data_IF_319765430713
#
_entry.id   IF_319765430713
#
_cell.length_a   1.000
_cell.length_b   1.000
_cell.length_c   1.000
_cell.angle_alpha   90.00
_cell.angle_beta   90.00
_cell.angle_gamma   90.00
#
_symmetry.space_group_name_H-M   'P 1'
#
loop_
_entity.id
_entity.type
_entity.pdbx_description
1 polymer ?
#
# COMPACT_ATOMS: atom_id res chain seq x y z
N UNK A 1 -31.06 3.54 -6.77
CA UNK A 1 -30.62 2.03 -6.82
C UNK A 1 -29.26 1.73 -6.90
N UNK A 2 -28.42 2.62 -8.26
CA UNK A 2 -27.00 1.88 -8.41
C UNK A 2 -26.18 1.97 -7.40
N UNK A 3 -26.20 3.59 -6.63
CA UNK A 3 -25.05 3.41 -5.12
C UNK A 3 -25.57 3.00 -4.31
N UNK A 4 -26.76 2.19 -4.09
CA UNK A 4 -27.08 1.22 -2.94
C UNK A 4 -26.57 -0.07 -3.44
N UNK A 5 -26.73 -0.59 -4.43
CA UNK A 5 -25.87 -1.78 -5.78
C UNK A 5 -24.60 -1.60 -4.87
N UNK A 6 -24.08 -0.64 -5.49
CA UNK A 6 -22.25 -0.17 -5.41
C UNK A 6 -21.58 -0.71 -4.17
N UNK A 7 -22.70 -0.02 -2.93
CA UNK A 7 -22.11 0.23 -1.54
C UNK A 7 -22.63 -1.35 -0.66
N UNK A 8 -23.27 -1.72 -1.13
CA UNK A 8 -23.90 -3.51 -0.62
C UNK A 8 -22.51 -4.00 -0.97
N UNK A 9 -22.47 -3.87 -2.49
CA UNK A 9 -21.03 -5.03 -3.14
C UNK A 9 -19.76 -4.60 -2.87
N UNK A 10 -19.85 -3.86 -2.59
CA UNK A 10 -18.67 -3.20 -1.37
C UNK A 10 -18.28 -3.62 -0.26
N UNK A 11 -19.51 -4.18 0.48
CA UNK A 11 -19.27 -4.67 1.85
C UNK A 11 -19.77 -6.08 2.04
N UNK A 12 -20.17 -6.44 1.09
CA UNK A 12 -20.93 -7.87 1.57
C UNK A 12 -20.74 -8.71 -0.04
N UNK A 13 -20.42 -10.57 -0.02
CA UNK A 13 -21.17 -11.31 -0.63
C UNK A 13 -22.13 -10.83 -1.80
N UNK A 14 -21.89 -10.89 -2.99
CA UNK A 14 -22.91 -10.47 -4.07
C UNK A 14 -24.52 -11.22 -3.68
N UNK A 15 -24.12 -12.36 -3.43
CA UNK A 15 -25.77 -13.39 -2.88
C UNK A 15 -26.09 -12.30 -1.78
N UNK A 16 -25.63 -11.88 -0.27
CA UNK A 16 -25.65 -11.26 0.57
C UNK A 16 -26.51 -10.18 -0.04
N UNK A 17 -25.78 -9.01 -0.33
CA UNK A 17 -25.76 -7.96 -0.61
C UNK A 17 -27.37 -7.79 -1.58
N UNK A 18 -27.39 -9.08 -2.56
CA UNK A 18 -28.58 -9.26 -3.19
C UNK A 18 -29.61 -9.64 -2.16
N UNK A 19 -29.60 -10.14 -0.82
CA UNK A 19 -30.84 -10.52 -0.17
C UNK A 19 -30.87 -9.24 0.92
N UNK A 20 -29.99 -8.12 0.82
CA UNK A 20 -29.77 -6.84 1.17
C UNK A 20 -30.77 -6.22 0.55
N UNK A 21 -30.51 -6.04 -0.54
CA UNK A 21 -31.38 -5.13 -1.51
C UNK A 21 -33.07 -5.75 -1.69
N UNK A 22 -32.99 -7.21 -1.29
CA UNK A 22 -34.27 -7.31 -1.21
C UNK A 22 -35.47 -6.73 -0.58
N UNK A 23 -34.36 -7.00 1.10
CA UNK A 23 -35.35 -6.67 2.53
C UNK A 23 -35.52 -5.05 1.82
N UNK A 24 -34.94 -3.98 0.90
CA UNK A 24 -35.18 -2.82 0.75
C UNK A 24 -36.06 -2.82 -0.15
N UNK A 25 -36.69 -4.01 -0.58
CA UNK A 25 -37.80 -3.58 -2.28
C UNK A 25 -37.15 -3.06 -3.27
N UNK A 26 -35.87 -3.62 -3.33
CA UNK A 26 -35.30 -3.51 -4.57
C UNK A 26 -34.50 -5.10 -4.96
N UNK A 27 -35.55 -5.76 -5.54
CA UNK A 27 -35.74 -7.06 -6.62
C UNK A 27 -34.69 -6.85 -7.67
N UNK A 28 -33.67 -7.20 -7.48
CA UNK A 28 -32.42 -7.85 -8.63
C UNK A 28 -31.83 -9.16 -8.55
N UNK A 29 -31.64 -9.90 -10.00
CA UNK A 29 -31.21 -10.71 -9.76
C UNK A 29 -29.25 -10.72 -9.95
N UNK A 30 -28.78 -12.20 -9.56
CA UNK A 30 -27.27 -11.99 -9.34
C UNK A 30 -26.43 -11.11 -10.51
N UNK A 31 -27.69 -11.45 -11.76
CA UNK A 31 -26.60 -10.97 -12.68
C UNK A 31 -26.72 -9.18 -13.09
N UNK A 32 -27.77 -8.78 -12.78
CA UNK A 32 -27.89 -7.14 -12.81
C UNK A 32 -26.85 -6.69 -11.54
N UNK A 33 -26.87 -7.24 -10.17
CA UNK A 33 -26.21 -6.90 -9.32
C UNK A 33 -25.02 -6.64 -9.85
N UNK A 34 -24.03 -8.05 -10.26
CA UNK A 34 -22.74 -7.55 -10.57
C UNK A 34 -22.68 -7.03 -11.93
N UNK A 35 -23.68 -6.75 -12.94
CA UNK A 35 -23.36 -5.47 -13.98
C UNK A 35 -23.23 -4.45 -13.01
N UNK A 36 -24.30 -4.07 -12.44
CA UNK A 36 -24.70 -2.69 -11.90
C UNK A 36 -23.56 -2.12 -11.38
N UNK A 37 -23.11 -3.26 -9.93
CA UNK A 37 -21.54 -2.86 -9.63
C UNK A 37 -20.30 -2.87 -10.21
N UNK A 38 -20.08 -3.91 -11.59
CA UNK A 38 -19.11 -3.51 -12.17
C UNK A 38 -18.79 -2.45 -12.98
N UNK A 39 -20.00 -2.01 -13.66
CA UNK A 39 -20.25 -0.53 -14.34
C UNK A 39 -19.66 0.63 -13.72
N UNK A 40 -20.56 0.76 -12.33
CA UNK A 40 -19.99 1.58 -10.96
C UNK A 40 -18.89 1.89 -10.81
N UNK A 41 -17.88 0.48 -10.35
CA UNK A 41 -16.76 0.23 -9.74
C UNK A 41 -15.69 0.73 -11.21
N UNK A 42 -15.93 0.59 -12.72
CA UNK A 42 -15.88 0.93 -13.37
C UNK A 42 -15.46 2.43 -13.68
N UNK A 43 -16.40 3.20 -13.81
CA UNK A 43 -16.98 4.60 -13.65
C UNK A 43 -15.82 5.52 -12.55
N UNK A 44 -15.87 4.85 -11.42
CA UNK A 44 -15.10 5.34 -10.34
C UNK A 44 -13.81 5.16 -10.76
N UNK A 45 -13.59 4.03 -10.69
CA UNK A 45 -11.81 3.97 -11.53
C UNK A 45 -11.08 4.92 -12.87
N UNK A 46 -12.43 5.05 -13.75
CA UNK A 46 -12.52 5.62 -15.13
C UNK A 46 -11.81 7.46 -14.55
N UNK A 47 -12.84 7.87 -13.79
CA UNK A 47 -12.91 9.06 -12.99
C UNK A 47 -11.13 9.31 -12.48
N UNK A 48 -10.70 8.41 -11.36
CA UNK A 48 -9.84 8.68 -10.92
C UNK A 48 -8.15 8.53 -11.78
N UNK A 49 -9.05 7.67 -13.02
CA UNK A 49 -7.24 7.22 -13.95
C UNK A 49 -7.49 9.30 -14.92
N UNK A 50 -8.37 10.14 -15.05
CA UNK A 50 -8.65 10.65 -15.65
C UNK A 50 -8.21 12.10 -15.08
N UNK A 51 -8.36 11.87 -13.27
CA UNK A 51 -7.89 12.88 -12.67
C UNK A 51 -6.35 12.77 -12.62
N UNK A 52 -5.98 11.60 -12.26
CA UNK A 52 -4.62 11.00 -12.06
C UNK A 52 -3.66 11.69 -13.40
N UNK A 53 -4.65 11.40 -15.12
CA UNK A 53 -4.15 12.06 -16.51
C UNK A 53 -3.41 13.52 -15.68
N UNK A 54 -5.27 14.14 -15.71
CA UNK A 54 -4.75 15.63 -15.45
C UNK A 54 -3.94 16.13 -14.24
N UNK A 55 -3.52 15.58 -13.21
CA UNK A 55 -2.51 15.49 -11.90
C UNK A 55 -0.89 15.33 -13.21
N UNK A 56 -0.67 14.48 -13.99
CA UNK A 56 0.15 14.48 -14.94
C UNK A 56 0.81 15.79 -15.69
N UNK A 57 -0.26 16.03 -16.38
CA UNK A 57 -0.32 17.27 -16.90
C UNK A 57 -0.62 18.52 -16.16
N UNK A 58 -0.24 18.75 -15.08
CA UNK A 58 0.03 19.52 -14.06
C UNK A 58 -1.55 20.79 -13.91
N UNK A 59 -2.41 20.08 -14.27
CA UNK A 59 -4.23 20.82 -14.76
C UNK A 59 -5.10 20.43 -13.50
N UNK A 60 -4.51 19.48 -12.73
CA UNK A 60 -5.14 19.18 -11.54
C UNK A 60 -5.05 19.94 -10.62
N UNK A 61 -6.17 20.94 -9.77
CA UNK A 61 -5.73 22.40 -9.19
C UNK A 61 -5.26 21.49 -7.78
N UNK A 62 -4.51 22.11 -6.78
CA UNK A 62 -3.95 21.54 -5.30
C UNK A 62 -5.16 21.30 -4.45
N UNK A 63 -5.37 20.97 -3.70
CA UNK A 63 -6.77 20.85 -2.35
C UNK A 63 -6.46 21.61 -1.50
N UNK A 64 -6.85 21.56 -0.02
CA UNK A 64 -6.81 22.13 0.97
C UNK A 64 -7.08 21.56 2.09
N UNK A 65 -7.40 20.05 1.84
CA UNK A 65 -7.88 19.46 3.26
C UNK A 65 -6.72 19.41 4.20
N UNK A 66 -5.83 18.88 4.09
CA UNK A 66 -4.27 18.77 4.63
C UNK A 66 -3.65 19.85 4.89
N UNK A 67 -4.01 21.30 4.45
CA UNK A 67 -3.70 22.30 4.65
C UNK A 67 -3.49 22.64 6.27
N UNK A 68 -1.72 22.96 7.07
CA UNK A 68 -1.77 23.08 8.31
C UNK A 68 -1.88 22.08 9.24
N UNK A 69 -2.37 20.59 8.70
CA UNK A 69 -2.15 19.30 9.28
C UNK A 69 -1.08 18.48 9.08
N UNK A 70 -1.10 17.52 10.57
CA UNK A 70 -0.47 16.59 10.58
C UNK A 70 -0.90 15.11 10.11
N UNK A 71 0.14 14.57 8.89
CA UNK A 71 -1.21 13.54 8.58
C UNK A 71 0.45 12.35 8.03
N UNK A 72 -0.24 11.17 7.76
CA UNK A 72 0.46 9.98 7.60
C UNK A 72 -0.28 9.44 6.24
N UNK A 73 1.14 8.71 5.98
CA UNK A 73 1.48 7.58 4.75
C UNK A 73 0.99 6.48 5.44
N UNK A 74 0.70 5.46 5.00
CA UNK A 74 0.89 4.13 5.15
C UNK A 74 0.96 3.29 4.08
N UNK A 75 1.61 2.52 3.54
CA UNK A 75 1.75 1.68 2.53
C UNK A 75 1.84 0.29 2.49
N UNK A 76 1.40 -0.75 1.97
CA UNK A 76 1.06 -2.38 2.06
C UNK A 76 0.92 -3.00 0.42
N UNK A 77 1.41 -4.45 1.09
CA UNK A 77 0.56 -5.28 0.31
C UNK A 77 0.00 -6.20 0.86
N UNK A 78 -0.97 -6.60 -0.26
CA UNK A 78 -2.21 -7.49 0.11
C UNK A 78 -2.08 -8.92 -0.26
N UNK A 79 -3.07 -9.83 -0.52
CA UNK A 79 -2.57 -10.91 -1.11
C UNK A 79 -4.38 -11.00 -2.05
N UNK A 80 -4.57 -11.53 -3.19
CA UNK A 80 -5.95 -11.93 -3.61
C UNK A 80 -5.60 -12.79 -5.14
N UNK A 81 -6.93 -13.85 -5.42
CA UNK A 81 -6.35 -14.83 -6.18
C UNK A 81 -7.09 -14.22 -7.41
N UNK A 82 -6.25 -14.24 -8.26
CA UNK A 82 -7.15 -13.43 -9.87
C UNK A 82 -6.70 -14.91 -10.91
N UNK A 83 -7.74 -14.76 -11.61
CA UNK A 83 -7.94 -15.86 -12.64
C UNK A 83 -7.61 -14.93 -13.62
N UNK A 84 -7.00 -15.88 -14.81
CA UNK A 84 -6.79 -15.66 -16.15
C UNK A 84 -7.71 -16.37 -17.05
N UNK A 85 -8.18 -16.37 -17.89
CA UNK A 85 -8.93 -17.44 -19.16
C UNK A 85 -7.96 -17.85 -19.67
N UNK A 86 -7.52 -18.79 -20.04
CA UNK A 86 -6.28 -19.48 -21.11
C UNK A 86 -7.33 -19.80 -22.22
N UNK A 87 -8.30 -21.14 -22.34
CA UNK A 87 -8.70 -21.67 -23.57
C UNK A 87 -10.00 -21.69 -23.10
N UNK A 88 -10.97 -21.01 -24.08
CA UNK A 88 -12.40 -22.07 -23.97
C UNK A 88 -12.77 -23.26 -24.84
N UNK A 89 -12.81 -24.32 -23.78
CA UNK A 89 -13.55 -25.94 -23.91
C UNK A 89 -14.56 -25.62 -24.53
N UNK A 90 -14.69 -26.40 -25.49
CA UNK A 90 -16.17 -27.03 -25.95
C UNK A 90 -16.46 -28.18 -25.37
N UNK A 91 -17.65 -28.23 -24.28
CA UNK A 91 -18.00 -29.02 -24.10
C UNK A 91 -18.71 -29.82 -23.88
N UNK A 92 -19.40 -31.24 -23.84
CA UNK A 92 -20.20 -32.03 -24.62
C UNK A 92 -21.55 -31.47 -24.01
N UNK A 93 -22.60 -30.84 -25.24
CA UNK A 93 -23.51 -29.74 -24.95
C UNK A 93 -23.46 -29.04 -24.95
N UNK A 94 -24.42 -27.87 -24.83
CA UNK A 94 -24.95 -26.37 -25.13
C UNK A 94 -23.41 -25.23 -24.07
N UNK A 95 -23.26 -26.22 -22.73
CA UNK A 95 -22.45 -24.90 -22.08
C UNK A 95 -20.70 -25.39 -22.24
N UNK A 96 -20.45 -24.11 -22.67
CA UNK A 96 -18.82 -23.77 -22.81
C UNK A 96 -18.15 -23.53 -21.89
N UNK A 97 -17.35 -24.57 -21.40
CA UNK A 97 -16.71 -24.49 -20.29
C UNK A 97 -15.49 -23.49 -20.31
N UNK A 98 -14.84 -22.23 -19.64
CA UNK A 98 -13.70 -21.72 -19.81
C UNK A 98 -12.49 -22.30 -18.71
N UNK A 99 -11.42 -22.45 -19.53
CA UNK A 99 -10.23 -22.92 -19.01
C UNK A 99 -9.60 -21.58 -17.77
N UNK A 100 -9.15 -21.75 -17.20
CA UNK A 100 -8.49 -20.70 -16.27
C UNK A 100 -7.28 -21.02 -15.32
N UNK A 101 -6.46 -20.21 -15.64
CA UNK A 101 -5.50 -20.14 -14.26
C UNK A 101 -5.68 -19.33 -13.54
N UNK A 102 -5.09 -19.90 -12.04
CA UNK A 102 -5.00 -19.00 -11.27
C UNK A 102 -4.07 -18.69 -10.29
N UNK A 103 -3.35 -17.15 -10.23
CA UNK A 103 -2.48 -16.88 -9.65
C UNK A 103 -2.63 -15.85 -8.21
N UNK A 104 -1.62 -15.63 -7.13
CA UNK A 104 -1.91 -14.79 -6.82
C UNK A 104 -1.53 -13.78 -6.99
N UNK A 105 -1.94 -12.76 -6.95
CA UNK A 105 -1.60 -10.89 -7.31
C UNK A 105 -1.37 -10.46 -5.70
N UNK A 106 -0.08 -9.54 -5.72
CA UNK A 106 -0.46 -8.20 -4.50
C UNK A 106 -0.91 -7.19 -5.05
N UNK A 107 -2.47 -6.56 -4.51
CA UNK A 107 -2.66 -5.35 -4.83
C UNK A 107 -1.93 -4.76 -3.72
N UNK A 108 -1.50 -3.29 -4.31
CA UNK A 108 -0.66 -2.30 -3.48
C UNK A 108 -1.52 -1.44 -2.73
N UNK A 109 -1.46 -1.44 -1.62
CA UNK A 109 -2.23 -0.35 -0.35
C UNK A 109 -2.13 0.68 -0.20
N UNK A 110 -2.61 1.64 -0.28
CA UNK A 110 -2.50 3.22 0.44
C UNK A 110 -3.48 4.00 1.57
N UNK A 111 -3.47 4.32 2.60
CA UNK A 111 -4.04 5.09 2.98
C UNK A 111 -3.59 6.21 4.02
N UNK A 112 -3.77 7.86 3.37
CA UNK A 112 -3.39 9.15 3.99
C UNK A 112 -4.90 9.10 5.41
N UNK A 113 -4.29 9.22 5.97
CA UNK A 113 -5.07 9.85 7.50
C UNK A 113 -4.48 11.02 8.48
N UNK A 114 -5.03 12.04 8.99
CA UNK A 114 -4.94 12.97 9.96
C UNK A 114 -4.01 12.30 11.20
N UNK A 115 -3.44 13.33 11.89
CA UNK A 115 -2.28 12.58 13.26
C UNK A 115 -2.63 12.90 14.01
N UNK A 116 -3.39 12.70 15.17
CA UNK A 116 -3.58 13.96 16.76
C UNK A 116 -2.09 13.77 17.17
N UNK A 117 -1.34 14.82 18.38
CA UNK A 117 -0.68 15.06 19.16
C UNK A 117 0.29 14.04 19.38
N UNK A 118 -0.49 12.63 19.46
CA UNK A 118 -0.01 11.51 20.35
C UNK A 118 0.56 10.36 19.12
N UNK A 119 0.44 10.79 17.50
CA UNK A 119 0.57 10.12 16.65
C UNK A 119 -0.04 9.05 16.20
N UNK A 120 -1.28 8.96 16.28
CA UNK A 120 -2.28 8.00 16.28
C UNK A 120 -3.79 9.23 15.40
N UNK A 121 -4.16 8.12 14.46
CA UNK A 121 -5.36 8.42 13.24
C UNK A 121 -6.52 9.28 14.52
N UNK A 122 -6.66 10.54 13.78
CA UNK A 122 -7.89 11.32 14.44
C UNK A 122 -9.17 10.81 14.00
N UNK A 123 -9.92 10.71 15.53
CA UNK A 123 -11.15 10.20 15.61
C UNK A 123 -12.28 10.71 14.17
N UNK A 124 -12.63 9.78 13.48
CA UNK A 124 -13.99 10.81 13.12
C UNK A 124 -13.69 11.15 11.60
N UNK A 125 -12.10 11.64 11.55
CA UNK A 125 -11.83 11.86 10.55
C UNK A 125 -11.83 10.84 9.46
N UNK A 126 -12.27 11.18 8.09
CA UNK A 126 -12.09 10.43 6.87
C UNK A 126 -10.99 10.58 6.20
N UNK A 127 -10.01 9.13 6.42
CA UNK A 127 -8.91 8.52 5.14
C UNK A 127 -9.53 8.66 3.98
N UNK A 128 -7.98 8.48 2.96
CA UNK A 128 -8.37 8.76 1.57
C UNK A 128 -8.05 7.35 1.61
N UNK A 129 -8.68 6.02 1.16
CA UNK A 129 -7.89 5.10 1.04
C UNK A 129 -8.06 4.41 -0.46
N UNK A 130 -6.67 3.70 -1.50
CA UNK A 130 -6.47 3.24 -2.36
C UNK A 130 -5.70 2.45 -2.70
N UNK A 131 -6.07 2.00 -3.70
CA UNK A 131 -5.22 1.02 -4.23
C UNK A 131 -4.93 0.32 -5.73
N UNK A 132 -4.01 -0.18 -6.13
CA UNK A 132 -4.13 -1.32 -7.13
C UNK A 132 -3.15 -2.63 -7.13
N UNK A 133 -3.60 -3.31 -8.02
CA UNK A 133 -3.24 -4.70 -8.87
C UNK A 133 -1.47 -4.53 -10.05
N UNK A 134 -1.65 -3.11 -10.61
CA UNK A 134 -0.50 -2.66 -11.54
C UNK A 134 0.72 -2.64 -11.04
N UNK A 135 0.97 -3.07 -9.50
CA UNK A 135 2.65 -2.76 -9.16
C UNK A 135 2.69 -1.55 -8.45
N UNK A 136 3.74 -1.55 -7.85
CA UNK A 136 4.52 -0.38 -7.31
C UNK A 136 4.46 1.04 -7.74
N UNK A 137 4.52 1.18 -8.73
CA UNK A 137 5.24 2.11 -9.45
C UNK A 137 3.68 3.10 -9.86
N UNK A 138 2.34 2.51 -9.90
CA UNK A 138 0.95 2.62 -10.23
C UNK A 138 0.99 3.23 -8.79
N UNK A 139 1.20 2.53 -7.72
CA UNK A 139 0.74 2.84 -6.46
C UNK A 139 1.41 4.01 -6.10
N UNK A 140 2.78 4.33 -6.33
CA UNK A 140 3.57 5.49 -5.65
C UNK A 140 2.60 6.90 -6.53
N UNK A 141 2.20 6.63 -8.15
CA UNK A 141 1.80 7.42 -8.59
C UNK A 141 0.19 8.11 -7.99
N UNK A 142 -0.87 6.95 -7.34
CA UNK A 142 -1.83 7.24 -6.45
C UNK A 142 -1.69 8.20 -5.37
N UNK A 143 -0.40 7.75 -4.66
CA UNK A 143 0.13 8.20 -3.14
C UNK A 143 0.58 9.65 -3.83
N UNK A 144 1.39 10.02 -4.85
CA UNK A 144 1.19 11.23 -5.17
C UNK A 144 -0.06 11.91 -5.49
N UNK A 145 -0.86 11.72 -6.59
CA UNK A 145 -1.77 11.93 -6.48
C UNK A 145 -2.53 12.30 -5.72
N UNK A 146 -2.82 11.75 -4.74
CA UNK A 146 -3.62 11.66 -3.50
C UNK A 146 -3.19 12.70 -2.65
N UNK A 147 -1.74 12.71 -2.16
CA UNK A 147 -1.26 13.52 -1.48
C UNK A 147 -1.52 15.38 -1.77
N UNK A 148 -1.21 15.34 -3.63
CA UNK A 148 -1.62 16.82 -4.06
C UNK A 148 -3.33 17.49 -4.00
N UNK A 149 -4.06 16.19 -4.63
CA UNK A 149 -5.49 16.27 -4.60
C UNK A 149 -5.91 16.81 -3.09
N UNK A 150 -5.66 16.14 -1.73
CA UNK A 150 -5.37 16.72 -0.29
C UNK A 150 -4.61 18.10 0.23
N UNK A 151 -4.02 18.49 -0.59
CA UNK A 151 -3.18 19.54 -0.41
C UNK A 151 -2.31 19.43 0.37
N UNK A 152 -1.41 18.45 0.51
CA UNK A 152 -0.46 17.72 1.60
C UNK A 152 0.81 18.65 1.60
N UNK A 153 1.14 19.85 0.27
CA UNK A 153 2.37 20.77 0.32
C UNK A 153 1.85 21.89 1.56
N UNK A 154 0.53 21.99 1.93
CA UNK A 154 0.27 23.05 2.91
C UNK A 154 0.56 22.16 4.33
N UNK A 155 0.37 20.72 4.44
CA UNK A 155 0.66 20.26 5.55
C UNK A 155 1.74 20.47 6.46
N UNK A 156 1.15 20.38 7.95
CA UNK A 156 2.76 20.78 8.61
C UNK A 156 3.47 19.60 8.97
N UNK A 157 3.33 18.52 8.97
CA UNK A 157 4.30 17.53 8.76
C UNK A 157 3.24 15.94 8.05
N UNK A 158 4.55 15.55 6.80
CA UNK A 158 4.41 14.58 6.18
C UNK A 158 4.60 12.88 7.20
N UNK A 159 3.86 12.21 6.94
CA UNK A 159 4.74 10.82 7.44
C UNK A 159 4.64 9.88 6.94
N UNK A 160 5.82 9.04 6.14
CA UNK A 160 5.82 7.85 5.66
C UNK A 160 5.91 6.95 6.81
N UNK A 161 5.19 5.97 6.71
CA UNK A 161 5.10 5.38 7.92
C UNK A 161 4.70 3.45 7.33
N UNK A 162 6.18 2.57 7.11
CA UNK A 162 5.98 1.44 6.02
C UNK A 162 6.88 0.56 6.50
N UNK A 163 6.85 -0.63 6.15
CA UNK A 163 7.84 -1.85 6.57
C UNK A 163 9.06 -1.25 5.69
N UNK A 164 10.40 -1.93 5.34
CA UNK A 164 11.64 -2.51 4.41
C UNK A 164 11.23 -2.08 3.60
N UNK A 165 10.63 -2.44 3.18
CA UNK A 165 10.04 -2.68 1.24
C UNK A 165 10.83 -2.28 0.77
N UNK A 166 11.82 -1.75 -0.16
CA UNK A 166 12.84 -0.94 -0.86
C UNK A 166 11.52 -0.61 -2.08
N UNK A 167 10.82 -0.80 -2.85
CA UNK A 167 10.21 0.02 -3.69
C UNK A 167 9.36 1.08 -3.28
N UNK A 168 9.05 1.15 -1.78
CA UNK A 168 8.54 2.31 -1.00
C UNK A 168 9.48 3.43 -0.84
N UNK A 169 10.59 2.96 -0.42
CA UNK A 169 11.83 3.96 -0.18
C UNK A 169 12.28 4.60 -1.22
N UNK A 170 12.74 4.08 -1.99
CA UNK A 170 13.42 4.27 -3.40
C UNK A 170 12.55 5.05 -4.01
N UNK A 171 11.03 5.37 -4.15
CA UNK A 171 10.64 6.16 -5.07
C UNK A 171 9.32 7.45 -4.07
N UNK A 172 9.71 7.55 -2.72
CA UNK A 172 9.78 8.71 -1.69
C UNK A 172 10.49 10.02 -2.55
N UNK A 173 11.31 10.06 -2.50
CA UNK A 173 12.54 11.24 -2.98
C UNK A 173 11.23 11.84 -4.70
N UNK A 174 10.97 10.79 -5.39
CA UNK A 174 10.31 11.06 -6.78
C UNK A 174 8.83 12.14 -6.17
N UNK A 175 8.09 11.23 -4.95
CA UNK A 175 7.06 11.47 -4.22
C UNK A 175 6.89 13.22 -3.43
N UNK A 176 8.26 13.31 -3.15
CA UNK A 176 8.22 14.79 -2.09
C UNK A 176 8.24 15.77 -3.20
N UNK A 177 9.49 15.50 -4.46
CA UNK A 177 9.91 16.32 -5.38
C UNK A 177 8.07 16.99 -6.19
N UNK A 178 7.39 15.25 -6.89
CA UNK A 178 6.20 15.68 -7.51
C UNK A 178 4.88 16.22 -6.26
N UNK A 179 5.43 16.21 -5.59
CA UNK A 179 3.90 17.15 -5.07
C UNK A 179 4.54 18.42 -4.39
N UNK A 180 5.84 18.63 -4.86
CA UNK A 180 6.62 19.41 -4.00
C UNK A 180 5.93 19.53 -2.43
N UNK A 181 6.64 18.62 -1.65
CA UNK A 181 6.31 18.47 -0.44
C UNK A 181 7.75 19.61 0.46
N UNK A 182 7.79 20.17 1.13
CA UNK A 182 8.83 20.73 1.97
C UNK A 182 9.44 19.55 2.73
N UNK A 183 10.93 19.44 2.53
CA UNK A 183 12.00 18.01 2.48
C UNK A 183 11.96 17.97 4.45
N UNK A 184 11.29 19.54 5.01
CA UNK A 184 11.85 19.59 6.30
C UNK A 184 10.56 19.23 7.15
N UNK A 185 9.54 18.80 6.49
CA UNK A 185 8.32 18.92 6.69
C UNK A 185 7.90 17.06 6.57
N UNK A 186 8.55 15.92 5.74
CA UNK A 186 8.47 14.94 5.63
C UNK A 186 9.08 13.90 6.67
N UNK A 187 8.60 13.31 7.12
CA UNK A 187 9.60 12.11 7.94
C UNK A 187 9.25 10.80 7.44
N UNK A 188 10.20 10.38 6.99
CA UNK A 188 10.08 8.67 6.94
C UNK A 188 10.50 7.92 8.62
N UNK A 189 9.51 6.98 8.58
CA UNK A 189 9.49 6.28 9.99
C UNK A 189 9.31 4.63 9.24
N UNK A 190 10.47 3.73 9.53
CA UNK A 190 10.53 2.05 9.73
C UNK A 190 9.06 1.62 10.78
N UNK A 191 8.76 0.88 10.17
CA UNK A 191 7.21 0.15 11.60
C UNK A 191 8.31 -0.50 12.31
N UNK A 192 7.66 -0.01 13.67
CA UNK A 192 8.12 -0.24 15.03
C UNK A 192 8.26 -1.81 15.01
N UNK A 193 7.33 -2.35 14.40
CA UNK A 193 7.05 -3.76 15.06
C UNK A 193 7.81 -4.69 13.85
N UNK A 194 8.47 -4.21 12.72
CA UNK A 194 9.24 -4.86 11.78
C UNK A 194 10.72 -4.35 11.77
N UNK A 195 11.13 -2.95 12.91
CA UNK A 195 12.29 -2.98 13.12
C UNK A 195 13.01 -4.07 14.42
N UNK A 196 11.85 -4.02 15.58
CA UNK A 196 12.23 -5.31 16.09
C UNK A 196 11.72 -6.54 15.83
N UNK A 197 11.12 -7.01 14.60
CA UNK A 197 10.96 -8.32 14.22
C UNK A 197 12.64 -8.58 13.77
N UNK A 198 13.29 -7.87 13.14
CA UNK A 198 14.50 -7.73 12.35
C UNK A 198 15.53 -7.90 13.22
N UNK A 199 15.32 -7.15 14.25
CA UNK A 199 16.48 -7.57 15.95
C UNK A 199 16.26 -8.61 16.09
N UNK A 200 15.15 -9.27 16.86
CA UNK A 200 14.83 -10.18 16.78
C UNK A 200 15.20 -11.82 15.70
N UNK A 201 15.16 -11.46 14.81
CA UNK A 201 15.65 -12.54 13.82
C UNK A 201 16.93 -12.67 13.99
N UNK A 202 18.33 -11.18 14.01
CA UNK A 202 19.56 -11.04 14.14
C UNK A 202 20.20 -11.87 15.30
N UNK A 203 19.31 -12.03 16.52
CA UNK A 203 19.65 -12.34 18.03
C UNK A 203 19.04 -13.93 17.77
N UNK A 204 18.01 -14.33 16.75
CA UNK A 204 18.23 -15.92 16.66
C UNK A 204 19.00 -16.46 16.14
N UNK A 205 20.02 -15.55 14.73
CA UNK A 205 20.73 -15.99 14.25
C UNK A 205 22.36 -15.95 14.66
N UNK A 206 22.53 -15.70 16.28
CA UNK A 206 23.74 -15.57 16.59
C UNK A 206 23.45 -17.43 17.73
N UNK A 207 24.63 -17.71 18.14
CA UNK A 207 24.91 -18.90 18.66
C UNK A 207 24.32 -18.39 20.52
N UNK A 208 23.74 -18.17 20.77
CA UNK A 208 23.18 -17.57 22.29
C UNK A 208 22.31 -18.33 22.83
N UNK A 209 22.21 -18.79 24.04
CA UNK A 209 21.26 -19.33 24.93
C UNK A 209 19.99 -19.13 24.80
N UNK A 210 18.86 -19.65 25.62
CA UNK A 210 17.17 -18.69 25.31
C UNK A 210 17.28 -17.41 25.61
N UNK A 211 17.96 -17.81 27.57
CA UNK A 211 18.02 -16.83 28.42
C UNK A 211 18.35 -15.47 28.01
N UNK A 212 19.92 -15.74 27.40
CA UNK A 212 21.22 -14.60 26.95
C UNK A 212 20.12 -13.72 25.94
N UNK A 213 19.51 -14.42 25.27
CA UNK A 213 18.71 -13.85 23.68
C UNK A 213 17.54 -13.09 24.14
N UNK A 214 17.00 -13.80 25.27
CA UNK A 214 15.70 -13.22 25.65
C UNK A 214 16.08 -11.31 26.51
N UNK A 215 17.03 -11.82 27.19
CA UNK A 215 17.99 -11.01 28.14
C UNK A 215 18.67 -9.65 27.07
N UNK A 216 18.95 -9.61 26.25
CA UNK A 216 19.70 -9.12 24.86
C UNK A 216 18.11 -8.56 24.31
N UNK A 217 17.75 -9.46 23.98
CA UNK A 217 15.91 -8.63 22.93
C UNK A 217 15.72 -7.39 23.75
N UNK A 218 14.90 -7.99 24.87
CA UNK A 218 14.43 -7.23 25.82
C UNK A 218 15.23 -5.16 26.32
N UNK A 219 16.74 -5.28 26.23
CA UNK A 219 17.68 -4.19 26.53
C UNK A 219 18.08 -3.66 25.31
N UNK A 220 17.76 -4.57 24.12
CA UNK A 220 18.77 -3.74 22.70
C UNK A 220 17.12 -3.22 21.99
N UNK A 221 16.18 -3.75 22.52
CA UNK A 221 14.77 -3.15 22.18
C UNK A 221 14.37 -1.81 22.86
N UNK A 222 14.68 -2.01 24.32
CA UNK A 222 14.68 -1.06 24.84
C UNK A 222 15.44 0.30 24.17
N UNK A 223 16.77 -0.02 23.99
CA UNK A 223 17.74 1.33 23.26
C UNK A 223 17.24 1.43 21.61
N UNK A 224 16.83 0.39 21.20
CA UNK A 224 16.06 1.33 20.23
C UNK A 224 14.96 2.13 20.06
N UNK A 225 13.91 1.66 21.27
CA UNK A 225 12.84 2.98 21.62
C UNK A 225 13.22 4.09 21.68
N UNK A 226 14.58 4.14 22.54
CA UNK A 226 15.15 5.77 22.93
C UNK A 226 16.17 6.10 22.00
N UNK A 227 15.54 6.02 20.61
CA UNK A 227 16.63 6.44 19.58
C UNK A 227 17.94 6.19 19.47
N UNK A 228 18.53 5.12 20.44
CA UNK A 228 19.95 4.88 20.16
C UNK A 228 20.14 3.31 19.43
N UNK A 229 19.64 3.62 17.67
CA UNK A 229 19.98 2.48 16.99
C UNK A 229 21.57 2.42 16.77
N UNK A 230 22.64 3.59 17.01
CA UNK A 230 23.48 3.23 16.43
C UNK A 230 24.02 2.12 17.86
N UNK A 231 24.21 2.24 18.98
CA UNK A 231 24.25 1.67 20.17
C UNK A 231 23.85 -0.01 20.06
N UNK A 232 22.70 -0.08 19.40
CA UNK A 232 21.92 -1.04 19.01
C UNK A 232 22.51 -1.69 17.83
N UNK A 233 23.34 -1.21 17.12
CA UNK A 233 23.85 -1.72 15.94
C UNK A 233 25.22 -2.18 16.28
N UNK A 234 26.40 -1.42 16.87
CA UNK A 234 27.55 -1.36 17.43
C UNK A 234 27.52 -2.74 17.99
N UNK A 235 26.65 -2.98 18.92
CA UNK A 235 26.86 -3.94 19.88
C UNK A 235 26.06 -5.38 19.16
N UNK A 236 25.63 -5.20 18.29
CA UNK A 236 24.67 -6.52 17.33
C UNK A 236 26.35 -7.06 16.61
N UNK A 237 27.07 -6.01 15.88
CA UNK A 237 28.37 -6.05 14.91
C UNK A 237 29.50 -6.62 16.34
N UNK A 238 29.53 -6.27 17.31
CA UNK A 238 29.96 -7.10 18.02
C UNK A 238 29.43 -8.64 18.51
N UNK A 239 28.77 -8.64 18.70
CA UNK A 239 28.09 -10.18 18.93
C UNK A 239 28.25 -10.83 17.34
N UNK A 240 28.39 -10.25 16.29
CA UNK A 240 28.55 -11.10 15.08
C UNK A 240 29.49 -11.44 14.22
N UNK A 241 30.95 -10.90 15.21
CA UNK A 241 32.63 -11.03 14.91
C UNK A 241 33.01 -11.75 13.74
N UNK A 242 32.52 -13.59 14.83
CA UNK A 242 33.24 -14.53 14.09
C UNK A 242 31.75 -15.75 13.18
N UNK A 243 30.57 -14.29 12.92
CA UNK A 243 29.75 -14.98 12.07
C UNK A 243 30.68 -14.51 10.56
N UNK A 244 30.60 -15.61 9.26
CA UNK A 244 30.05 -15.69 7.85
C UNK A 244 29.62 -14.13 7.74
N UNK A 245 30.41 -13.33 6.65
CA UNK A 245 29.71 -11.91 6.52
C UNK A 245 28.41 -12.48 5.76
N UNK A 246 28.22 -13.09 4.38
CA UNK A 246 26.78 -13.58 4.03
C UNK A 246 25.61 -14.08 4.73
N UNK A 247 26.04 -14.48 6.44
CA UNK A 247 24.94 -15.14 7.56
C UNK A 247 23.58 -14.31 7.83
N UNK A 248 23.15 -15.10 7.97
CA UNK A 248 21.60 -14.12 8.64
C UNK A 248 21.62 -13.06 9.59
N UNK A 249 22.81 -13.26 10.59
CA UNK A 249 22.37 -12.21 11.37
C UNK A 249 23.11 -10.87 10.86
N UNK A 250 24.16 -11.26 10.04
CA UNK A 250 24.60 -9.65 8.45
C UNK A 250 24.10 -9.26 7.99
N UNK A 251 22.88 -10.62 7.26
CA UNK A 251 21.43 -9.57 6.75
C UNK A 251 20.92 -8.23 7.41
N UNK A 252 20.70 -8.79 8.68
CA UNK A 252 19.75 -8.23 9.51
C UNK A 252 20.37 -7.33 9.62
N UNK A 253 21.77 -7.04 10.55
CA UNK A 253 22.47 -6.04 10.56
C UNK A 253 22.45 -4.93 9.41
N UNK A 254 23.04 -5.38 8.27
CA UNK A 254 22.82 -4.39 7.13
C UNK A 254 21.42 -3.51 6.76
N UNK A 255 20.15 -4.62 7.09
CA UNK A 255 18.89 -4.05 6.69
C UNK A 255 18.92 -3.13 7.79
N UNK A 256 18.90 -3.04 8.93
CA UNK A 256 18.40 -1.93 9.99
C UNK A 256 19.48 -0.80 10.95
N UNK A 257 20.95 -1.20 9.92
CA UNK A 257 21.98 0.06 9.53
C UNK A 257 21.80 0.81 8.09
N UNK A 258 21.04 0.31 7.04
CA UNK A 258 20.71 1.10 6.12
C UNK A 258 19.18 1.94 6.41
N UNK A 259 18.81 1.61 7.26
CA UNK A 259 17.24 2.21 7.97
C UNK A 259 17.95 3.49 8.90
N UNK A 260 18.72 3.11 9.97
CA UNK A 260 19.67 3.80 10.98
C UNK A 260 20.11 4.83 10.10
N UNK A 261 20.66 4.61 9.11
CA UNK A 261 21.47 5.92 8.31
C UNK A 261 20.57 6.81 7.50
N UNK A 262 19.36 6.24 7.13
CA UNK A 262 18.09 6.98 6.56
C UNK A 262 17.52 7.84 7.93
N UNK A 263 18.00 7.41 9.28
CA UNK A 263 17.19 8.22 9.82
C UNK A 263 16.31 8.00 10.45
N UNK A 264 15.30 6.66 9.39
CA UNK A 264 14.33 5.50 9.90
C UNK A 264 13.93 5.42 10.96
N UNK A 265 15.17 5.41 12.42
CA UNK A 265 14.77 4.58 13.34
C UNK A 265 14.89 5.42 14.54
N UNK A 266 14.32 6.76 14.38
CA UNK A 266 14.44 7.87 15.08
C UNK A 266 13.44 7.89 16.56
N UNK A 267 12.88 6.77 17.06
CA UNK A 267 11.64 6.48 17.43
C UNK A 267 11.52 7.19 18.76
N UNK A 268 12.31 7.80 19.71
CA UNK A 268 12.37 8.60 20.45
C UNK A 268 12.19 10.05 20.33
N UNK A 269 12.74 10.78 19.21
CA UNK A 269 12.34 11.65 18.48
C UNK A 269 10.81 11.43 17.86
N UNK A 270 10.40 10.84 16.69
CA UNK A 270 9.01 10.72 16.48
C UNK A 270 8.10 10.90 17.52
N UNK A 271 8.48 10.02 18.77
CA UNK A 271 7.36 10.01 19.91
C UNK A 271 7.30 11.61 20.59
N UNK A 272 8.36 11.86 20.60
CA UNK A 272 8.48 12.86 20.97
C UNK A 272 7.48 14.41 20.18
N UNK A 273 7.90 14.27 18.89
CA UNK A 273 6.59 14.77 18.02
C UNK A 273 5.94 14.54 17.51
N UNK A 274 5.04 13.96 18.36
CA UNK A 274 3.81 12.95 18.05
C UNK A 274 3.38 12.13 16.76
N UNK A 275 4.55 11.71 16.00
CA UNK A 275 4.66 10.92 14.92
C UNK A 275 4.30 9.47 14.93
N UNK A 276 3.44 9.02 14.26
CA UNK A 276 3.53 7.35 14.53
C UNK A 276 4.34 6.61 14.14
N UNK A 277 4.38 5.38 14.99
CA UNK A 277 6.12 4.66 14.82
C UNK A 277 5.74 3.39 14.11
N UNK A 278 3.85 2.93 13.77
CA UNK A 278 3.75 1.38 13.67
C UNK A 278 2.84 1.67 12.69
N UNK A 279 2.90 0.54 11.78
CA UNK A 279 2.17 0.65 10.07
C UNK A 279 0.76 -0.36 10.84
N UNK A 280 0.13 -0.25 12.05
CA UNK A 280 -0.94 -0.99 12.47
C UNK A 280 -2.48 -0.45 11.93
N UNK A 281 -2.14 0.97 11.14
CA UNK A 281 -3.63 1.83 10.48
C UNK A 281 -3.61 1.19 9.19
N UNK A 282 -2.09 0.84 8.36
CA UNK A 282 -2.37 0.29 7.31
C UNK A 282 -3.02 -1.04 7.18
N UNK A 283 -2.09 -2.19 8.27
CA UNK A 283 -2.35 -3.23 8.52
C UNK A 283 -3.70 -3.73 8.38
N UNK A 284 -4.56 -2.71 9.60
CA UNK A 284 -6.05 -3.06 9.83
C UNK A 284 -6.67 -2.39 8.46
N UNK A 285 -6.41 -1.34 7.61
CA UNK A 285 -6.84 -1.39 6.30
C UNK A 285 -6.88 -2.30 5.36
N UNK A 286 -5.72 -3.06 5.25
CA UNK A 286 -5.40 -4.14 4.59
C UNK A 286 -6.55 -5.60 4.32
N UNK A 287 -6.78 -5.41 5.95
CA UNK A 287 -7.50 -6.88 6.32
C UNK A 287 -8.96 -5.89 5.93
N UNK A 288 -9.50 -4.77 6.22
CA UNK A 288 -10.66 -4.40 5.87
C UNK A 288 -10.89 -3.95 4.58
N UNK A 289 -10.14 -3.97 3.76
CA UNK A 289 -10.05 -3.68 2.20
C UNK A 289 -10.19 -5.07 1.57
N UNK A 290 -8.79 -5.37 2.11
CA UNK A 290 -8.77 -6.59 0.75
C UNK A 290 -8.98 -8.14 1.45
N UNK A 291 -8.73 -8.26 2.65
CA UNK A 291 -8.79 -9.62 3.40
C UNK A 291 -10.53 -9.92 3.44
N UNK A 292 -11.45 -9.34 4.30
CA UNK A 292 -12.40 -9.66 4.48
C UNK A 292 -13.21 -9.92 3.35
N UNK A 293 -12.91 -8.80 2.39
CA UNK A 293 -13.51 -8.86 0.89
C UNK A 293 -13.17 -9.39 -0.46
N UNK A 294 -12.29 -9.23 -0.43
CA UNK A 294 -11.30 -9.87 -1.86
C UNK A 294 -10.78 -11.32 -1.87
N UNK A 295 -10.58 -11.58 -0.33
CA UNK A 295 -10.34 -13.07 -0.30
C UNK A 295 -10.80 -14.14 0.89
N UNK A 296 -10.86 -14.79 0.23
CA UNK A 296 -11.69 -16.02 0.54
C UNK A 296 -12.00 -17.39 -0.19
N UNK A 297 -12.37 -18.45 0.26
CA UNK A 297 -12.23 -19.95 0.10
C UNK A 297 -13.64 -19.79 -1.04
N UNK A 298 -13.45 -20.53 -2.38
CA UNK A 298 -13.40 -20.32 -3.61
C UNK A 298 -13.41 -18.65 -4.07
N UNK A 299 -13.16 -18.18 -3.56
CA UNK A 299 -13.28 -16.23 -4.28
C UNK A 299 -11.97 -16.41 -5.51
N UNK A 300 -12.27 -15.85 -6.06
CA UNK A 300 -11.37 -15.65 -7.85
C UNK A 300 -11.99 -14.56 -8.71
N UNK A 301 -11.22 -13.56 -8.99
CA UNK A 301 -11.67 -12.36 -9.11
C UNK A 301 -10.61 -12.35 -10.82
N UNK A 302 -11.13 -11.70 -11.73
CA UNK A 302 -10.54 -11.04 -13.16
C UNK A 302 -9.71 -9.67 -12.27
N UNK A 303 -8.89 -9.45 -12.76
CA UNK A 303 -8.24 -7.87 -12.15
C UNK A 303 -8.69 -7.02 -12.26
N UNK A 304 -9.81 -6.86 -13.49
CA UNK A 304 -10.47 -5.72 -13.52
C UNK A 304 -11.69 -5.81 -12.42
N UNK A 305 -12.51 -6.58 -12.06
CA UNK A 305 -13.40 -7.36 -11.50
C UNK A 305 -12.78 -6.99 -9.68
N UNK A 306 -11.46 -6.99 -9.63
CA UNK A 306 -10.76 -7.39 -8.29
C UNK A 306 -10.18 -5.36 -7.80
N UNK A 307 -10.08 -4.41 -9.15
CA UNK A 307 -9.92 -3.34 -9.28
C UNK A 307 -11.36 -2.63 -8.86
N UNK A 308 -12.64 -3.07 -9.73
CA UNK A 308 -14.01 -2.31 -9.76
C UNK A 308 -14.38 -2.50 -8.08
N UNK A 309 -13.82 -3.95 -7.18
CA UNK A 309 -14.81 -4.33 -5.69
C UNK A 309 -14.09 -3.53 -4.85
N UNK A 310 -12.57 -3.51 -5.16
CA UNK A 310 -11.22 -2.82 -4.25
C UNK A 310 -12.20 -1.25 -4.33
N UNK A 311 -12.26 -0.61 -5.37
CA UNK A 311 -12.55 0.91 -4.80
C UNK A 311 -13.74 1.05 -4.76
N UNK A 312 -14.76 0.38 -4.85
CA UNK A 312 -16.45 0.44 -4.08
C UNK A 312 -15.67 0.41 -2.74
N UNK A 313 -15.27 -1.29 -2.39
CA UNK A 313 -15.09 -0.83 -1.02
C UNK A 313 -13.82 0.12 -0.07
N UNK A 314 -13.09 0.37 -0.90
CA UNK A 314 -12.15 1.59 0.04
C UNK A 314 -13.02 2.84 -0.37
N UNK A 315 -14.32 3.06 -0.87
CA UNK A 315 -14.67 4.35 -1.37
C UNK A 315 -15.80 4.05 0.43
N UNK A 316 -16.34 3.40 0.45
CA UNK A 316 -17.30 2.86 1.96
C UNK A 316 -16.24 2.79 3.19
N UNK A 317 -15.39 2.09 3.07
CA UNK A 317 -14.49 1.69 4.47
C UNK A 317 -13.77 3.12 4.70
N UNK A 318 -13.50 4.22 3.91
CA UNK A 318 -13.05 5.04 4.08
C UNK A 318 -13.77 6.35 4.76
N UNK A 319 -15.57 6.02 4.61
CA UNK A 319 -16.25 7.12 4.68
C UNK A 319 -16.34 7.88 3.64
N UNK A 320 -16.04 7.80 2.50
CA UNK A 320 -16.10 9.31 1.52
C UNK A 320 -16.69 8.64 0.28
N UNK A 321 -17.60 7.72 0.55
CA UNK A 321 -18.39 7.09 -0.11
C UNK A 321 -19.67 8.20 -1.02
N UNK A 322 -20.02 8.48 -0.49
CA UNK A 322 -21.33 9.78 -1.01
C UNK A 322 -20.10 10.84 -2.23
N UNK A 323 -19.27 11.62 -1.62
CA UNK A 323 -17.97 11.95 -2.02
C UNK A 323 -17.27 11.77 -3.11
N UNK A 324 -17.11 10.53 -3.54
CA UNK A 324 -16.23 9.62 -4.50
C UNK A 324 -17.32 9.28 -5.39
N UNK A 325 -18.48 9.36 -5.06
CA UNK A 325 -19.68 8.68 -5.93
C UNK A 325 -20.38 10.17 -6.88
N UNK A 326 -20.67 11.30 -5.95
CA UNK A 326 -21.01 12.36 -6.74
C UNK A 326 -19.63 12.72 -7.55
N UNK A 327 -18.62 12.74 -7.14
CA UNK A 327 -17.69 13.04 -8.03
C UNK A 327 -17.51 12.14 -9.35
N UNK A 328 -17.64 10.92 -9.29
CA UNK A 328 -18.04 10.08 -10.36
C UNK A 328 -19.40 10.27 -11.42
N UNK A 329 -20.27 11.28 -10.61
CA UNK A 329 -21.23 11.56 -11.78
C UNK A 329 -21.05 12.97 -12.47
N UNK A 330 -20.77 13.57 -11.61
CA UNK A 330 -20.46 14.78 -12.21
C UNK A 330 -19.58 15.11 -13.51
N UNK A 331 -18.36 14.02 -13.12
CA UNK A 331 -17.51 13.51 -14.19
C UNK A 331 -18.64 13.05 -15.68
N UNK A 332 -18.94 11.71 -15.75
CA UNK A 332 -20.51 11.49 -16.34
C UNK A 332 -21.08 12.38 -17.49
N UNK A 333 -21.77 13.50 -16.19
CA UNK A 333 -22.76 14.31 -16.49
C UNK A 333 -21.28 15.29 -17.50
N UNK A 334 -20.50 15.55 -17.25
CA UNK A 334 -19.54 16.31 -18.29
C UNK A 334 -19.38 15.79 -19.47
N UNK A 335 -19.16 14.66 -19.42
CA UNK A 335 -18.71 13.72 -20.75
C UNK A 335 -19.55 12.43 -20.85
N UNK A 336 -20.90 12.57 -21.69
CA UNK A 336 -21.67 11.95 -22.30
C UNK A 336 -21.27 10.82 -23.17
N UNK A 337 -19.82 11.27 -23.89
CA UNK A 337 -19.75 10.47 -25.08
C UNK A 337 -18.56 9.91 -24.27
N UNK A 338 -18.06 9.83 -24.05
CA UNK A 338 -16.65 8.80 -23.22
C UNK A 338 -17.31 7.58 -22.97
N UNK A 339 -16.86 6.35 -23.68
CA UNK A 339 -16.97 5.13 -22.69
C UNK A 339 -16.40 4.79 -21.31
N UNK A 340 -17.36 5.12 -20.37
CA UNK A 340 -16.33 4.85 -19.22
C UNK A 340 -16.10 3.22 -18.63
N UNK A 341 -14.67 3.21 -19.53
CA UNK A 341 -14.23 1.44 -19.40
C UNK A 341 -12.91 1.51 -18.39
N UNK A 342 -12.80 0.75 -17.72
CA UNK A 342 -11.48 0.26 -16.78
C UNK A 342 -10.28 -0.13 -17.43
N UNK A 343 -9.56 0.63 -17.52
CA UNK A 343 -7.94 0.21 -18.32
C UNK A 343 -6.75 0.38 -17.62
N UNK A 344 -5.70 -0.48 -17.47
CA UNK A 344 -4.90 -0.36 -16.76
C UNK A 344 -4.21 1.04 -17.02
N UNK A 345 -3.82 1.29 -15.40
CA UNK A 345 -2.82 2.47 -15.73
C UNK A 345 -1.61 2.17 -16.02
N UNK A 346 -1.21 3.43 -17.51
CA UNK A 346 0.11 3.26 -17.99
C UNK A 346 1.44 3.72 -16.47
N UNK A 347 2.28 3.00 -16.53
CA UNK A 347 3.16 3.68 -15.35
C UNK A 347 4.31 4.47 -16.47
N UNK A 348 4.67 5.10 -15.09
CA UNK A 348 5.54 6.52 -15.94
C UNK A 348 6.53 6.12 -15.82
N UNK A 349 7.78 6.21 -16.69
CA UNK A 349 8.74 5.53 -17.21
C UNK A 349 9.90 6.17 -16.05
N UNK A 350 10.00 7.36 -15.70
CA UNK A 350 10.80 7.66 -14.26
C UNK A 350 10.38 7.21 -13.24
N UNK A 351 9.36 6.71 -12.91
CA UNK A 351 9.09 5.46 -11.83
C UNK A 351 10.10 4.05 -12.00
N UNK A 352 9.82 3.33 -13.24
CA UNK A 352 10.14 2.40 -13.93
C UNK A 352 11.91 2.45 -13.66
N UNK A 353 12.49 3.39 -14.60
CA UNK A 353 14.15 3.59 -14.52
C UNK A 353 14.59 3.40 -12.87
N UNK A 354 13.76 3.77 -11.66
CA UNK A 354 14.37 3.39 -10.37
C UNK A 354 14.46 1.73 -9.97
N UNK A 355 13.95 1.12 -10.79
CA UNK A 355 14.26 -0.68 -10.34
C UNK A 355 15.61 -0.68 -11.10
N UNK A 356 15.61 -0.53 -12.40
CA UNK A 356 16.45 -0.77 -13.42
C UNK A 356 17.95 -0.36 -12.79
N UNK A 357 18.15 0.54 -12.47
CA UNK A 357 19.75 1.15 -11.45
C UNK A 357 20.06 0.14 -10.79
N UNK A 358 19.22 -1.06 -9.55
CA UNK A 358 19.64 -1.97 -8.85
C UNK A 358 19.77 -3.18 -9.01
N UNK A 359 18.96 -3.50 -10.19
CA UNK A 359 19.77 -4.51 -11.12
C UNK A 359 21.09 -4.54 -11.75
N UNK A 360 21.84 -3.50 -12.30
CA UNK A 360 23.05 -2.93 -12.79
C UNK A 360 23.70 -3.07 -11.67
N UNK A 361 23.60 -2.24 -10.46
CA UNK A 361 24.06 -2.49 -8.80
C UNK A 361 24.32 -3.74 -8.60
N UNK A 362 24.00 -4.68 -8.14
CA UNK A 362 23.24 -6.08 -7.87
C UNK A 362 24.16 -6.93 -8.70
N UNK A 363 23.94 -6.97 -9.95
CA UNK A 363 25.16 -7.65 -11.15
C UNK A 363 26.56 -7.01 -11.00
N UNK A 364 26.47 -5.81 -10.72
CA UNK A 364 28.39 -5.58 -10.89
C UNK A 364 29.11 -5.75 -9.48
N UNK A 365 27.97 -6.06 -8.27
CA UNK A 365 28.72 -6.36 -6.98
C UNK A 365 28.94 -7.98 -6.87
N UNK A 366 28.02 -9.11 -7.78
CA UNK A 366 27.79 -10.44 -7.98
C UNK A 366 29.28 -10.34 -8.65
N UNK A 367 29.33 -9.88 -10.10
CA UNK A 367 30.60 -10.16 -11.11
C UNK A 367 31.80 -9.84 -10.34
N UNK A 368 32.05 -8.55 -9.46
CA UNK A 368 32.80 -8.09 -8.24
C UNK A 368 33.37 -9.44 -7.30
N UNK A 369 32.76 -9.99 -7.01
CA UNK A 369 32.80 -11.09 -5.98
C UNK A 369 33.02 -12.46 -6.59
N UNK A 370 32.72 -12.80 -7.84
CA UNK A 370 33.26 -13.96 -8.61
C UNK A 370 34.66 -13.49 -9.25
N UNK A 371 35.36 -12.21 -8.98
CA UNK A 371 36.56 -12.08 -10.06
C UNK A 371 37.37 -12.08 -8.51
N UNK A 372 37.13 -11.72 -7.45
CA UNK A 372 37.97 -11.98 -5.94
C UNK A 372 38.16 -13.20 -5.42
N UNK A 373 36.90 -14.23 -5.90
CA UNK A 373 36.85 -15.69 -5.35
C UNK A 373 37.78 -16.61 -6.68
N UNK A 374 38.24 -15.87 -7.71
CA UNK A 374 39.12 -16.98 -9.12
C UNK A 374 40.85 -16.06 -8.33
N UNK A 375 40.82 -15.38 -7.76
CA UNK A 375 42.10 -14.71 -7.71
C UNK A 375 42.86 -15.36 -6.68
#
# INVERSE_FOLDING_TARGET
MQAEVGRLVGLLPIEQARAELARKGLEEDEKAVRRISGELGAQMLATRTRDLMRFRAGELPAGSEYAGKSIAVGMDGGRVRVRTIVKKIRGVGKRKRKKFKVEWREPKVVILFEVDKKGRMVRGSRPVIDGTLQGPDALIELVAFHLHRMGAAQAKVVTFVADGAPWIWKRLDWVVARVKLDPCRVVEVLDWCHAVHHLSVALAALPLTEDQRKELYKRLRKLLKNGKSRDVLAELCVLAVDEPGDSAVWREIRYLTKHSDAGRLRYHCFRCRGVPMGSGVIESTIRRVVNLRLKGNGIFWTEENAEAVFQLRAAVVSGRWEEILEHAREAIARDRRTEWRWTPLECLAELKALDDEDEELTQTSTKKQSRSAAA
#
